data_IF_846956500701
#
_entry.id   IF_846956500701
#
_cell.length_a   1.000
_cell.length_b   1.000
_cell.length_c   1.000
_cell.angle_alpha   90.00
_cell.angle_beta   90.00
_cell.angle_gamma   90.00
#
_symmetry.space_group_name_H-M   'P 1'
#
loop_
_entity.id
_entity.type
_entity.pdbx_description
1 polymer ?
#
# COMPACT_ATOMS: atom_id res chain seq x y z
N UNK A 1 59.70 -50.17 22.13
CA UNK A 1 58.30 -49.99 22.56
C UNK A 1 58.51 -48.73 22.28
N UNK A 2 57.59 -48.11 21.34
CA UNK A 2 57.40 -46.41 20.99
C UNK A 2 56.20 -46.21 21.11
N UNK A 3 55.79 -45.62 21.77
CA UNK A 3 53.82 -45.26 22.06
C UNK A 3 54.16 -44.22 21.35
N UNK A 4 53.28 -44.01 20.50
CA UNK A 4 52.52 -42.71 19.69
C UNK A 4 51.16 -42.33 20.24
N UNK A 5 51.88 -40.87 20.47
CA UNK A 5 50.36 -40.30 21.22
C UNK A 5 49.87 -39.53 20.00
N UNK A 6 48.80 -39.85 20.01
CA UNK A 6 47.80 -39.44 18.73
C UNK A 6 47.06 -37.77 20.03
N UNK A 7 47.49 -36.68 19.32
CA UNK A 7 46.89 -35.62 19.26
C UNK A 7 45.31 -35.36 18.44
N UNK A 8 44.35 -35.39 19.03
CA UNK A 8 42.87 -35.11 18.56
C UNK A 8 42.70 -33.49 18.80
N UNK A 9 43.09 -32.98 17.85
CA UNK A 9 42.73 -31.57 17.63
C UNK A 9 40.88 -31.36 17.16
N UNK A 10 40.43 -31.38 18.12
CA UNK A 10 38.84 -30.55 18.03
C UNK A 10 38.86 -29.22 17.89
N UNK A 11 38.60 -28.65 16.48
CA UNK A 11 38.23 -27.74 16.21
C UNK A 11 36.36 -27.40 16.18
N UNK A 12 36.61 -26.38 16.91
CA UNK A 12 35.55 -25.93 17.56
C UNK A 12 35.33 -24.50 16.35
N UNK A 13 34.59 -24.95 14.92
CA UNK A 13 34.01 -24.36 14.55
C UNK A 13 32.95 -23.29 15.07
N UNK A 14 33.01 -21.37 15.55
CA UNK A 14 32.25 -21.08 15.63
C UNK A 14 31.67 -20.21 14.59
N UNK A 15 30.16 -21.08 14.27
CA UNK A 15 29.25 -20.28 13.30
C UNK A 15 28.96 -18.81 13.73
N UNK A 16 29.95 -17.81 13.30
CA UNK A 16 29.49 -17.13 13.37
C UNK A 16 28.16 -16.63 12.62
N UNK A 17 26.94 -16.95 13.25
CA UNK A 17 26.08 -16.20 12.67
C UNK A 17 26.21 -14.55 12.91
N UNK A 18 26.25 -14.17 11.43
CA UNK A 18 26.37 -12.60 11.34
C UNK A 18 24.56 -12.22 11.43
N UNK A 19 24.32 -11.84 12.52
CA UNK A 19 22.70 -11.56 12.51
C UNK A 19 22.97 -9.80 11.53
N UNK A 20 22.17 -10.19 10.32
CA UNK A 20 22.12 -8.94 9.41
C UNK A 20 21.56 -8.00 10.09
N UNK A 21 22.05 -7.39 10.54
CA UNK A 21 21.82 -5.57 11.04
C UNK A 21 20.26 -5.08 10.64
N UNK A 22 19.13 -5.02 11.33
CA UNK A 22 17.61 -4.74 10.89
C UNK A 22 18.09 -3.14 10.23
N UNK A 23 17.61 -2.53 9.37
CA UNK A 23 18.02 -1.57 8.68
C UNK A 23 16.80 -0.38 9.45
N UNK A 24 17.26 0.48 9.57
CA UNK A 24 17.07 1.94 10.21
C UNK A 24 16.43 2.34 8.68
N UNK A 25 15.08 2.89 9.12
CA UNK A 25 14.08 3.57 8.19
C UNK A 25 13.39 4.96 8.38
N UNK A 26 13.87 6.21 7.93
CA UNK A 26 12.91 7.80 8.29
C UNK A 26 11.94 7.83 7.35
N UNK A 27 11.18 8.06 8.03
CA UNK A 27 9.52 8.63 7.25
C UNK A 27 10.44 9.24 5.36
N UNK A 28 9.89 8.83 4.99
CA UNK A 28 9.41 9.41 3.66
C UNK A 28 8.46 10.64 3.43
N UNK A 29 7.91 11.07 4.12
CA UNK A 29 6.75 11.67 4.45
C UNK A 29 6.44 12.26 5.80
N UNK A 30 6.45 13.04 6.29
CA UNK A 30 5.46 13.90 7.64
C UNK A 30 4.70 14.65 7.09
N UNK A 31 3.41 14.31 7.76
CA UNK A 31 2.55 15.20 7.93
C UNK A 31 2.45 16.07 9.09
N UNK A 32 2.83 16.80 9.41
CA UNK A 32 1.91 17.76 10.87
C UNK A 32 1.00 18.04 10.76
N UNK A 33 0.24 17.80 11.79
CA UNK A 33 -1.55 18.30 11.99
C UNK A 33 -1.64 18.50 13.15
N UNK A 34 -1.93 19.64 13.34
CA UNK A 34 -3.11 20.46 14.51
C UNK A 34 -4.39 19.76 14.82
N UNK A 35 -4.43 18.82 15.11
CA UNK A 35 -5.93 18.11 14.84
C UNK A 35 -7.27 18.97 15.53
N UNK A 36 -7.17 19.28 16.67
CA UNK A 36 -7.99 20.10 17.50
C UNK A 36 -8.46 21.34 16.84
N UNK A 37 -7.19 22.63 16.09
CA UNK A 37 -7.27 23.48 15.03
C UNK A 37 -8.55 23.47 14.34
N UNK A 38 -7.84 22.24 13.27
CA UNK A 38 -8.06 21.92 11.85
C UNK A 38 -9.65 21.31 12.20
N UNK A 39 -9.69 20.36 13.16
CA UNK A 39 -10.93 19.65 13.27
C UNK A 39 -12.24 20.89 13.15
N UNK A 40 -11.87 21.99 13.84
CA UNK A 40 -12.66 23.17 14.21
C UNK A 40 -13.00 23.67 13.20
N UNK A 41 -11.74 23.81 12.21
CA UNK A 41 -11.83 24.21 10.95
C UNK A 41 -12.98 23.69 9.82
N UNK A 42 -12.31 22.24 10.01
CA UNK A 42 -13.47 21.78 9.10
C UNK A 42 -15.04 21.60 9.23
N UNK A 43 -15.09 21.62 10.49
CA UNK A 43 -16.69 21.86 10.97
C UNK A 43 -17.33 22.62 10.40
N UNK A 44 -16.92 24.40 10.64
CA UNK A 44 -16.93 25.35 10.22
C UNK A 44 -17.00 25.15 8.73
N UNK A 45 -15.98 25.00 7.97
CA UNK A 45 -16.08 24.66 6.58
C UNK A 45 -17.06 24.31 5.67
N UNK A 46 -17.46 22.71 6.29
CA UNK A 46 -18.74 22.41 5.76
C UNK A 46 -20.05 22.93 6.05
N UNK A 47 -20.00 23.52 7.64
CA UNK A 47 -21.49 24.21 7.83
C UNK A 47 -21.20 25.51 6.47
N UNK A 48 -20.38 26.27 6.19
CA UNK A 48 -20.65 27.09 5.59
C UNK A 48 -20.80 26.97 4.07
N UNK A 49 -19.99 25.76 3.66
CA UNK A 49 -20.20 24.90 2.27
C UNK A 49 -21.86 24.71 2.03
N UNK A 50 -22.79 24.18 3.28
CA UNK A 50 -24.18 24.17 3.09
C UNK A 50 -25.39 25.59 2.82
N UNK A 51 -24.38 26.83 2.98
CA UNK A 51 -24.69 27.91 2.58
C UNK A 51 -24.95 28.59 1.11
N UNK A 52 -25.94 29.19 0.65
CA UNK A 52 -26.27 29.41 -1.19
C UNK A 52 -25.35 30.46 -1.81
N UNK A 53 -24.46 31.10 -1.10
CA UNK A 53 -23.59 31.97 -0.70
C UNK A 53 -21.79 31.61 -0.76
N UNK A 54 -21.70 30.34 -0.71
CA UNK A 54 -20.64 29.93 -0.47
C UNK A 54 -20.08 30.11 -1.77
N UNK A 55 -18.27 30.97 -1.61
CA UNK A 55 -17.31 30.89 -2.79
C UNK A 55 -16.32 29.73 -2.26
N UNK A 56 -15.98 28.87 -2.91
CA UNK A 56 -14.92 28.16 -2.42
C UNK A 56 -13.21 28.60 -2.25
N UNK A 57 -13.01 29.33 -3.53
CA UNK A 57 -11.97 30.35 -4.04
C UNK A 57 -11.44 31.75 -3.42
N UNK A 58 -12.65 31.65 -2.31
CA UNK A 58 -12.30 32.80 -0.72
C UNK A 58 -11.44 32.20 0.34
N UNK A 59 -11.51 30.91 0.39
CA UNK A 59 -10.73 30.15 1.00
C UNK A 59 -9.13 29.91 0.88
N UNK A 60 -8.56 30.24 2.25
CA UNK A 60 -6.99 30.16 1.90
C UNK A 60 -6.47 28.94 1.43
N UNK A 61 -5.24 28.62 1.36
CA UNK A 61 -5.00 27.35 0.50
C UNK A 61 -4.82 26.06 1.95
N UNK A 62 -4.70 26.85 3.25
CA UNK A 62 -5.12 25.35 4.13
C UNK A 62 -6.10 25.45 4.64
N UNK A 63 -7.39 26.26 4.15
CA UNK A 63 -8.56 26.04 4.32
C UNK A 63 -8.96 25.09 3.61
N UNK A 64 -8.45 25.11 2.19
CA UNK A 64 -8.78 24.39 0.49
C UNK A 64 -8.28 22.86 1.06
N UNK A 65 -7.38 23.03 2.06
CA UNK A 65 -6.74 21.54 2.30
C UNK A 65 -7.03 20.91 3.26
N UNK A 66 -7.53 21.66 3.78
CA UNK A 66 -9.15 20.98 5.12
C UNK A 66 -9.93 20.50 4.49
N UNK A 67 -10.25 21.52 3.84
CA UNK A 67 -12.27 21.55 3.10
C UNK A 67 -12.37 19.93 2.12
N UNK A 68 -11.13 19.92 1.56
CA UNK A 68 -10.85 18.68 0.40
C UNK A 68 -10.87 17.29 0.54
N UNK A 69 -10.96 17.16 2.12
CA UNK A 69 -10.84 15.99 2.97
C UNK A 69 -12.18 15.09 2.89
N UNK A 70 -12.00 14.41 2.45
CA UNK A 70 -13.12 13.73 1.78
C UNK A 70 -13.32 12.77 2.83
N UNK A 71 -13.79 13.20 4.30
CA UNK A 71 -14.16 12.76 5.40
C UNK A 71 -15.29 12.87 6.15
N UNK A 72 -15.89 12.42 7.13
CA UNK A 72 -17.21 12.72 7.47
C UNK A 72 -17.01 13.44 9.15
N UNK A 73 -15.27 13.61 9.73
CA UNK A 73 -14.92 13.96 10.24
C UNK A 73 -13.82 14.45 10.16
N UNK A 74 -13.03 15.42 10.50
CA UNK A 74 -11.64 15.62 10.47
C UNK A 74 -11.13 14.66 11.60
N UNK A 75 -11.66 13.92 12.34
CA UNK A 75 -10.86 13.11 13.18
C UNK A 75 -11.08 11.40 12.82
N UNK A 76 -11.46 11.56 11.66
CA UNK A 76 -11.10 10.32 10.83
C UNK A 76 -10.10 9.58 10.10
N UNK A 77 -9.34 8.85 10.09
CA UNK A 77 -7.63 8.59 9.85
C UNK A 77 -8.46 8.66 7.57
N UNK A 78 -9.28 7.72 7.56
CA UNK A 78 -9.61 7.43 5.97
C UNK A 78 -10.98 8.23 5.58
N UNK A 79 -11.08 8.76 4.55
CA UNK A 79 -12.18 9.12 4.03
C UNK A 79 -13.38 8.25 3.39
N UNK A 80 -14.10 8.74 2.60
CA UNK A 80 -15.29 8.19 1.70
C UNK A 80 -14.80 7.68 0.45
N UNK A 81 -13.03 8.17 0.24
CA UNK A 81 -12.94 8.17 -1.10
C UNK A 81 -12.29 6.16 -1.21
N UNK A 82 -12.43 5.64 -2.26
CA UNK A 82 -11.47 4.37 -2.70
C UNK A 82 -9.81 4.28 -1.69
N UNK A 83 -10.03 3.33 -0.88
CA UNK A 83 -8.44 3.56 -0.32
C UNK A 83 -8.12 2.01 -0.54
N UNK A 84 -6.72 1.81 0.20
CA UNK A 84 -6.53 0.26 -0.06
C UNK A 84 -7.32 -0.59 0.94
N UNK A 85 -7.53 0.13 2.15
CA UNK A 85 -9.23 -1.05 2.99
C UNK A 85 -10.25 -0.98 2.19
N UNK A 86 -10.41 -0.81 0.82
CA UNK A 86 -11.54 -1.46 0.50
C UNK A 86 -11.81 -2.97 0.04
N UNK A 87 -10.03 -2.93 -0.08
CA UNK A 87 -9.90 -4.32 -1.08
C UNK A 87 -8.92 -5.44 0.17
N UNK A 88 -9.00 -4.66 1.79
CA UNK A 88 -8.80 -5.83 2.21
C UNK A 88 -8.05 -4.73 3.58
N UNK A 89 -7.83 -5.07 4.97
CA UNK A 89 -6.88 -4.77 5.62
C UNK A 89 -6.90 -5.66 6.70
N UNK A 90 -5.99 -5.56 8.35
CA UNK A 90 -5.72 -6.30 9.26
C UNK A 90 -6.94 -7.31 9.76
N UNK A 91 -7.01 -8.40 9.67
CA UNK A 91 -8.32 -9.63 10.72
C UNK A 91 -8.17 -9.20 11.56
N UNK A 92 -7.11 -8.97 13.08
CA UNK A 92 -7.05 -9.05 14.03
C UNK A 92 -6.28 -8.21 14.82
N UNK A 93 -6.06 -7.25 15.30
CA UNK A 93 -5.50 -6.34 16.15
C UNK A 93 -5.15 -7.08 17.45
N UNK A 94 -3.62 -7.47 18.20
CA UNK A 94 -3.53 -7.61 19.89
C UNK A 94 -2.69 -6.41 20.03
N UNK A 95 -2.16 -6.95 21.29
CA UNK A 95 -1.15 -6.61 21.76
C UNK A 95 -0.64 -7.32 23.07
N UNK A 96 0.78 -7.11 23.57
CA UNK A 96 1.11 -7.35 24.63
C UNK A 96 0.41 -7.41 25.96
N UNK A 97 0.34 -5.68 25.98
CA UNK A 97 -0.27 -5.19 27.53
C UNK A 97 -0.90 -4.21 26.92
N UNK A 98 -2.31 -3.77 27.50
CA UNK A 98 -2.93 -2.47 27.35
C UNK A 98 -3.18 -2.17 28.80
N UNK A 99 -3.15 -0.60 29.29
CA UNK A 99 -3.59 0.38 29.50
C UNK A 99 -4.67 -0.06 30.69
N UNK A 100 -5.35 -0.38 31.68
CA UNK A 100 -6.64 -0.01 32.12
C UNK A 100 -7.29 0.61 31.96
N UNK A 101 -9.04 0.28 31.70
CA UNK A 101 -10.02 1.49 31.22
C UNK A 101 -9.69 2.64 32.23
N UNK A 102 -9.93 3.71 32.06
CA UNK A 102 -10.05 5.10 33.53
C UNK A 102 -11.21 6.09 33.13
N UNK A 103 -12.82 5.21 33.70
CA UNK A 103 -13.77 5.75 32.91
C UNK A 103 -14.15 4.94 31.72
N UNK A 104 -15.25 6.04 31.03
CA UNK A 104 -15.56 5.78 29.60
C UNK A 104 -14.45 5.10 28.89
N UNK A 105 -13.24 5.68 29.14
CA UNK A 105 -12.31 5.57 28.11
C UNK A 105 -11.21 4.27 28.20
N UNK A 106 -11.13 3.30 27.43
CA UNK A 106 -10.42 2.60 27.09
C UNK A 106 -9.06 2.39 26.17
N UNK A 107 -7.86 1.59 26.50
CA UNK A 107 -6.52 1.98 25.52
C UNK A 107 -6.62 0.75 24.69
N UNK A 108 -7.42 -0.30 24.25
CA UNK A 108 -7.31 -1.28 23.85
C UNK A 108 -5.88 -1.60 22.45
N UNK A 109 -5.74 -2.46 22.46
CA UNK A 109 -4.81 -2.60 20.67
C UNK A 109 -5.59 -2.48 19.69
N UNK A 110 -7.51 -2.35 19.60
CA UNK A 110 -7.67 -2.43 18.33
C UNK A 110 -8.03 -0.40 18.66
N UNK A 111 -7.83 0.32 19.19
CA UNK A 111 -7.59 1.38 19.18
C UNK A 111 -6.25 2.29 18.45
N UNK A 112 -5.64 1.65 17.89
CA UNK A 112 -4.26 1.48 17.02
C UNK A 112 -4.62 1.49 15.41
N UNK A 113 -5.66 1.18 15.72
CA UNK A 113 -6.34 0.90 14.18
C UNK A 113 -8.37 0.99 14.25
N UNK A 114 -8.61 1.66 14.88
CA UNK A 114 -10.02 2.28 14.89
C UNK A 114 -10.83 2.97 13.76
N UNK A 115 -9.25 3.65 12.92
CA UNK A 115 -9.00 4.74 12.06
C UNK A 115 -9.78 5.96 13.02
N UNK A 116 -9.64 6.90 14.17
CA UNK A 116 -10.13 7.35 14.47
C UNK A 116 -8.84 8.19 15.66
N UNK A 117 -8.31 9.62 15.23
CA UNK A 117 -7.66 9.79 15.86
C UNK A 117 -8.02 10.81 17.35
N UNK A 118 -8.90 10.03 17.48
CA UNK A 118 -9.11 10.22 19.17
C UNK A 118 -9.27 9.29 20.33
N UNK A 119 -8.39 8.15 19.47
CA UNK A 119 -8.44 7.33 20.78
C UNK A 119 -6.95 6.79 20.47
N UNK A 120 -6.18 5.74 21.12
CA UNK A 120 -4.98 5.45 21.29
C UNK A 120 -4.93 4.31 21.96
N UNK A 121 -4.22 3.36 21.36
CA UNK A 121 -3.36 2.23 22.39
C UNK A 121 -2.54 2.57 23.24
N UNK A 122 -2.35 2.15 24.60
CA UNK A 122 -1.44 2.43 25.66
C UNK A 122 -1.41 1.09 26.41
N UNK A 123 0.01 1.20 26.18
CA UNK A 123 1.10 -0.13 26.90
C UNK A 123 0.37 -0.40 28.70
N UNK A 124 0.42 -1.07 29.19
CA UNK A 124 0.03 -1.32 30.48
C UNK A 124 1.00 -1.93 31.79
N UNK A 125 2.02 -1.87 30.92
CA UNK A 125 3.10 -2.08 31.88
C UNK A 125 3.71 -1.12 32.85
N UNK A 126 4.48 -1.13 34.02
CA UNK A 126 5.16 -0.02 34.64
C UNK A 126 6.42 0.31 33.72
N UNK A 127 6.72 1.60 33.54
CA UNK A 127 7.63 2.29 32.97
C UNK A 127 7.31 2.31 31.48
N UNK A 128 8.48 2.56 30.61
CA UNK A 128 8.10 2.94 29.25
C UNK A 128 7.52 2.13 28.30
N UNK A 129 7.04 0.74 28.89
CA UNK A 129 6.92 -0.26 27.67
C UNK A 129 7.89 -0.37 26.69
N UNK A 130 8.84 -0.47 27.18
CA UNK A 130 9.97 -1.01 26.03
C UNK A 130 9.55 -2.66 25.87
N UNK A 131 9.90 -2.95 24.73
CA UNK A 131 9.73 -4.31 24.93
C UNK A 131 7.91 -4.70 24.26
N UNK A 132 7.20 -3.94 24.54
CA UNK A 132 5.60 -4.30 24.29
C UNK A 132 5.49 -3.94 22.99
N UNK A 133 4.45 -4.25 22.54
CA UNK A 133 4.05 -4.68 20.91
C UNK A 133 2.85 -4.85 20.57
N UNK A 134 1.92 -4.37 19.44
CA UNK A 134 1.18 -4.38 18.55
C UNK A 134 1.48 -5.63 17.32
N UNK A 135 0.50 -6.69 17.32
CA UNK A 135 0.41 -7.73 16.40
C UNK A 135 -0.72 -7.38 15.51
N UNK A 136 -0.82 -6.95 13.95
CA UNK A 136 -1.53 -7.24 13.38
C UNK A 136 -1.48 -8.41 12.09
N UNK A 137 -2.65 -8.94 12.19
CA UNK A 137 -2.94 -10.09 11.10
C UNK A 137 -3.59 -9.92 10.15
N UNK A 138 -3.09 -10.57 8.85
CA UNK A 138 -3.30 -10.00 7.32
C UNK A 138 -4.02 -11.57 6.80
N UNK A 139 -5.53 -11.54 5.99
CA UNK A 139 -5.59 -12.97 5.55
C UNK A 139 -4.29 -12.73 4.45
N UNK A 140 -3.97 -14.05 3.81
CA UNK A 140 -3.26 -14.40 2.92
C UNK A 140 -4.38 -14.28 1.58
N UNK A 141 -3.52 -13.32 0.53
CA UNK A 141 -4.36 -12.82 -0.84
C UNK A 141 -5.11 -11.71 -0.84
N UNK A 142 -5.03 -10.54 0.69
CA UNK A 142 -5.44 -9.66 0.62
C UNK A 142 -4.15 -8.26 -0.03
N UNK A 143 -4.57 -7.24 -0.43
CA UNK A 143 -3.86 -6.70 -1.20
C UNK A 143 -2.40 -6.22 -0.48
N UNK A 144 -1.12 -6.02 -1.16
CA UNK A 144 0.32 -6.06 -0.70
C UNK A 144 0.22 -4.73 -0.25
N UNK A 145 0.80 -4.52 1.07
CA UNK A 145 1.32 -3.34 1.77
C UNK A 145 2.41 -2.46 1.25
N UNK A 146 2.76 -1.12 0.80
CA UNK A 146 3.94 -0.72 0.88
C UNK A 146 4.42 0.46 1.60
N UNK A 147 3.30 1.33 2.39
CA UNK A 147 3.08 2.06 3.11
C UNK A 147 2.58 1.52 4.44
N UNK A 148 3.64 1.89 5.46
CA UNK A 148 2.78 1.57 7.24
C UNK A 148 3.01 3.29 7.33
N UNK A 149 1.52 3.29 7.84
CA UNK A 149 1.83 5.05 8.28
C UNK A 149 1.51 5.29 10.00
N UNK A 150 2.21 6.10 10.74
CA UNK A 150 2.34 5.68 11.73
C UNK A 150 1.80 7.50 12.27
N UNK A 151 0.87 7.46 13.46
CA UNK A 151 0.58 8.68 14.12
C UNK A 151 1.21 8.40 15.79
N UNK A 152 2.33 8.81 15.90
CA UNK A 152 2.53 8.55 17.18
C UNK A 152 1.74 9.72 18.45
N UNK A 153 1.83 9.18 19.34
CA UNK A 153 1.02 9.71 20.94
C UNK A 153 0.15 9.54 20.74
N UNK A 154 -0.14 9.94 21.84
CA UNK A 154 -2.18 9.98 22.35
C UNK A 154 -2.65 11.72 21.70
N UNK A 155 -2.83 11.11 20.21
CA UNK A 155 -2.90 12.80 19.51
C UNK A 155 -4.33 13.65 19.51
N UNK A 156 -5.21 13.03 20.61
CA UNK A 156 -6.78 13.69 20.50
C UNK A 156 -6.57 14.97 21.14
N UNK A 157 -5.42 15.52 22.05
CA UNK A 157 -5.37 16.95 22.36
C UNK A 157 -3.77 17.55 22.27
N UNK A 158 -3.38 18.49 22.01
CA UNK A 158 -1.86 19.04 22.34
C UNK A 158 -1.08 18.71 23.85
N UNK A 159 -2.32 18.68 24.86
CA UNK A 159 -2.02 18.30 26.12
C UNK A 159 -1.87 16.47 26.07
N UNK A 160 -2.74 16.17 25.72
CA UNK A 160 -2.51 14.63 25.91
C UNK A 160 -1.35 13.82 25.05
N UNK A 161 -0.82 14.62 24.13
CA UNK A 161 0.21 14.24 23.44
C UNK A 161 2.14 14.32 24.18
N UNK A 162 1.51 15.77 24.82
CA UNK A 162 2.91 16.19 25.43
C UNK A 162 3.22 15.51 26.66
N UNK A 163 1.85 15.01 27.76
CA UNK A 163 2.01 14.38 28.83
C UNK A 163 2.00 12.59 29.06
N UNK A 164 1.88 12.32 27.86
CA UNK A 164 2.10 10.80 27.67
C UNK A 164 3.57 10.49 26.93
N UNK A 165 4.40 9.41 27.03
CA UNK A 165 5.07 9.08 26.35
C UNK A 165 5.02 8.42 24.96
N UNK A 166 5.44 8.50 23.72
CA UNK A 166 5.72 9.08 22.57
C UNK A 166 6.87 7.69 22.07
N UNK A 167 6.43 6.96 21.37
CA UNK A 167 7.44 5.73 20.56
C UNK A 167 8.45 7.16 19.84
N UNK A 168 9.76 6.29 20.38
CA UNK A 168 10.59 7.20 19.09
C UNK A 168 11.80 5.74 17.75
N UNK A 169 11.20 4.78 18.53
CA UNK A 169 11.51 3.53 17.82
C UNK A 169 10.87 2.56 17.60
N UNK A 170 10.43 1.93 16.40
CA UNK A 170 9.30 0.47 16.35
C UNK A 170 10.53 -0.21 15.71
N UNK A 171 10.72 -1.53 16.04
CA UNK A 171 11.19 -2.56 15.89
C UNK A 171 9.77 -3.21 14.98
N UNK A 172 9.85 -3.34 13.87
CA UNK A 172 8.69 -3.80 12.62
C UNK A 172 9.26 -5.56 12.55
N UNK A 173 8.79 -6.44 12.31
CA UNK A 173 8.66 -7.89 12.37
C UNK A 173 7.55 -8.00 11.53
N UNK A 174 7.91 -9.27 10.59
CA UNK A 174 7.20 -10.10 9.68
C UNK A 174 7.19 -11.45 10.08
N UNK A 175 5.80 -12.26 10.17
CA UNK A 175 6.18 -13.72 11.08
C UNK A 175 7.26 -13.78 11.70
N UNK A 176 7.79 -13.12 12.89
CA UNK A 176 8.60 -13.35 13.67
C UNK A 176 9.77 -13.00 13.12
N UNK A 177 10.49 -12.50 11.97
CA UNK A 177 11.53 -12.32 11.14
C UNK A 177 11.62 -10.35 11.61
N UNK A 178 12.75 -10.14 12.08
CA UNK A 178 12.75 -8.72 12.06
C UNK A 178 13.02 -8.14 10.53
N UNK A 179 12.51 -7.28 10.12
CA UNK A 179 12.49 -6.69 8.91
C UNK A 179 13.17 -5.20 8.60
N UNK A 180 12.44 -4.53 9.91
CA UNK A 180 12.78 -3.21 9.69
C UNK A 180 12.78 -2.55 11.32
N UNK A 181 13.55 -1.30 11.39
CA UNK A 181 13.71 -0.51 12.15
C UNK A 181 12.59 0.81 11.53
N UNK A 182 11.72 1.41 11.95
CA UNK A 182 11.02 2.57 11.97
C UNK A 182 11.27 4.03 13.17
N UNK A 183 12.04 4.94 12.80
CA UNK A 183 12.62 5.95 13.40
C UNK A 183 11.78 7.18 13.20
N UNK A 184 11.02 7.08 14.23
CA UNK A 184 10.16 8.06 14.03
C UNK A 184 9.94 9.48 14.95
N UNK A 185 9.82 10.85 14.32
CA UNK A 185 9.72 12.19 14.64
C UNK A 185 8.80 12.44 15.75
N UNK A 186 9.70 13.65 16.44
CA UNK A 186 8.57 13.72 17.99
C UNK A 186 7.46 14.42 17.35
N UNK A 187 6.82 14.09 16.92
CA UNK A 187 5.96 15.55 16.27
C UNK A 187 3.93 14.40 16.16
N UNK A 188 3.46 15.51 16.14
CA UNK A 188 2.15 15.07 16.16
C UNK A 188 1.08 15.04 14.99
N UNK A 189 1.09 14.08 14.29
CA UNK A 189 0.74 13.77 12.98
C UNK A 189 1.50 12.53 12.18
N UNK A 190 0.87 12.30 11.12
CA UNK A 190 0.97 11.50 10.01
C UNK A 190 2.72 10.98 9.69
N UNK A 191 3.82 9.78 9.37
CA UNK A 191 4.58 9.76 9.70
C UNK A 191 4.67 8.46 8.61
N UNK A 192 4.89 8.53 7.52
CA UNK A 192 4.54 7.45 5.94
C UNK A 192 6.33 7.12 6.04
N UNK A 193 6.55 5.62 6.36
CA UNK A 193 7.32 4.71 5.64
C UNK A 193 7.31 4.06 4.71
N UNK A 194 8.52 3.21 4.02
CA UNK A 194 8.22 2.52 2.83
C UNK A 194 9.59 1.58 3.01
N UNK A 195 9.28 0.58 3.64
CA UNK A 195 10.28 -0.62 3.93
C UNK A 195 9.86 -1.80 2.77
N UNK A 196 9.72 -1.67 1.65
CA UNK A 196 9.34 -2.54 0.60
C UNK A 196 7.96 -2.70 0.24
N UNK A 197 7.80 -4.34 -0.68
CA UNK A 197 6.28 -4.48 -0.53
C UNK A 197 6.51 -5.82 0.48
N UNK A 198 5.49 -5.53 1.03
CA UNK A 198 4.99 -6.41 2.24
C UNK A 198 3.56 -7.14 1.78
N UNK A 199 2.70 -8.80 2.44
CA UNK A 199 1.96 -9.60 2.02
C UNK A 199 2.27 -10.33 0.67
N UNK A 200 1.16 -10.69 0.17
CA UNK A 200 0.99 -11.95 -0.98
C UNK A 200 0.06 -12.08 -1.11
N UNK A 201 -0.04 -11.14 -2.59
CA UNK A 201 -1.94 -11.30 -3.35
C UNK A 201 -2.47 -12.63 -3.98
N UNK A 202 -1.23 -13.34 -4.04
CA UNK A 202 -2.01 -14.89 -4.34
C UNK A 202 -2.98 -14.96 -3.68
N UNK A 203 -4.24 -15.53 -4.01
CA UNK A 203 -5.06 -16.45 -3.39
C UNK A 203 -4.54 -17.87 -2.84
N UNK A 204 -4.84 -17.96 -1.95
CA UNK A 204 -4.70 -19.42 -0.81
C UNK A 204 -3.51 -19.22 -0.55
N UNK A 205 -2.66 -17.98 -0.13
CA UNK A 205 -1.68 -17.69 0.75
C UNK A 205 -1.72 -17.99 2.23
N UNK A 206 -0.94 -18.05 2.75
CA UNK A 206 -0.90 -18.38 4.20
C UNK A 206 -1.70 -16.78 4.92
N UNK A 207 -2.29 -16.78 5.63
CA UNK A 207 -2.04 -15.63 6.85
C UNK A 207 -1.07 -15.20 6.81
N UNK A 208 -0.93 -13.81 7.39
CA UNK A 208 0.53 -12.87 8.33
C UNK A 208 0.70 -12.09 8.62
N UNK A 209 1.69 -11.93 9.51
CA UNK A 209 1.94 -11.43 10.97
C UNK A 209 2.67 -9.94 10.57
N UNK A 210 2.23 -8.63 10.93
CA UNK A 210 3.29 -7.28 11.54
C UNK A 210 3.30 -7.36 12.56
N UNK A 211 4.35 -7.48 13.25
CA UNK A 211 4.35 -6.82 14.66
C UNK A 211 5.31 -5.62 14.73
N UNK A 212 4.64 -4.72 15.94
CA UNK A 212 5.76 -3.90 15.95
C UNK A 212 5.91 -3.36 17.71
N UNK A 213 7.18 -3.50 17.72
CA UNK A 213 7.70 -3.93 19.37
C UNK A 213 8.32 -2.08 19.52
N UNK A 214 8.20 -1.92 20.65
CA UNK A 214 8.54 -0.37 21.19
C UNK A 214 10.04 -0.89 21.70
N UNK A 215 11.11 0.20 20.74
CA UNK A 215 12.48 0.28 21.07
C UNK A 215 12.58 1.24 22.05
N UNK A 216 12.60 2.41 21.81
CA UNK A 216 13.13 3.70 22.55
C UNK A 216 11.40 4.86 22.17
N UNK A 217 11.63 5.30 23.24
CA UNK A 217 10.86 6.55 23.40
C UNK A 217 11.10 7.59 23.45
N UNK A 218 10.14 8.91 23.40
CA UNK A 218 10.22 10.21 23.59
C UNK A 218 9.66 10.21 24.91
N UNK A 219 10.01 10.69 26.11
CA UNK A 219 9.57 10.92 27.16
C UNK A 219 8.53 11.86 27.24
N UNK A 220 7.01 11.56 28.25
CA UNK A 220 6.06 12.41 28.31
C UNK A 220 6.43 13.43 29.66
N UNK A 221 5.87 14.32 29.40
CA UNK A 221 6.03 15.22 30.32
C UNK A 221 5.06 15.36 31.87
N UNK A 222 4.84 13.84 32.07
CA UNK A 222 3.97 13.58 33.33
C UNK A 222 3.74 11.89 33.46
N UNK A 223 3.76 10.99 32.16
CA UNK A 223 3.02 10.17 32.40
C UNK A 223 4.51 8.85 31.68
N UNK A 224 4.73 7.68 32.16
CA UNK A 224 5.64 7.23 31.52
C UNK A 224 5.05 6.20 30.53
N UNK A 225 3.20 6.01 30.56
CA UNK A 225 2.62 5.52 29.50
C UNK A 225 2.79 5.76 28.13
N UNK A 226 3.56 4.93 27.42
CA UNK A 226 3.47 5.01 25.79
C UNK A 226 2.15 4.67 24.68
N UNK A 227 2.04 5.87 24.74
CA UNK A 227 0.60 5.91 23.68
C UNK A 227 1.01 5.94 22.27
N UNK A 228 0.28 5.19 21.47
CA UNK A 228 0.42 4.72 19.61
C UNK A 228 -1.09 5.28 18.99
N UNK A 229 -2.08 6.25 18.56
CA UNK A 229 -3.10 6.52 18.45
C UNK A 229 -3.09 5.59 17.07
N UNK A 230 -2.39 5.65 15.86
CA UNK A 230 -2.97 4.86 14.68
C UNK A 230 -1.19 4.23 14.15
N UNK A 231 -1.50 3.00 14.10
CA UNK A 231 -0.61 2.23 12.71
C UNK A 231 -1.90 1.61 11.26
N UNK A 232 -1.58 2.72 10.31
CA UNK A 232 -2.32 2.24 9.01
C UNK A 232 -2.03 1.76 8.04
N UNK A 233 -1.98 1.11 6.68
CA UNK A 233 -1.33 1.12 5.98
C UNK A 233 -1.77 1.45 4.45
N UNK A 234 -1.33 1.55 3.81
CA UNK A 234 -1.41 2.26 1.94
C UNK A 234 -0.70 1.02 1.47
N UNK A 235 -1.08 0.70 0.08
CA UNK A 235 -0.14 -0.42 -0.37
C UNK A 235 -1.31 -0.60 -1.79
N UNK A 236 -0.93 -1.58 -2.43
CA UNK A 236 -1.73 -2.14 -4.06
C UNK A 236 -2.41 -3.29 -3.75
N UNK A 237 -3.07 -3.24 -4.57
CA UNK A 237 -3.85 -4.53 -4.82
C UNK A 237 -3.40 -4.97 -6.35
N UNK A 238 -3.82 -5.35 -7.44
CA UNK A 238 -3.70 -5.54 -8.89
C UNK A 238 -3.82 -4.64 -9.69
N UNK A 239 -3.02 -4.02 -10.58
CA UNK A 239 -3.24 -3.50 -11.39
C UNK A 239 -4.34 -4.04 -12.75
N UNK A 240 -6.10 -3.82 -13.09
CA UNK A 240 -6.74 -4.33 -14.13
C UNK A 240 -7.44 -3.74 -14.51
N UNK A 241 -8.06 -4.47 -15.57
CA UNK A 241 -8.93 -3.89 -16.76
C UNK A 241 -10.54 -4.05 -16.53
N UNK A 242 -10.90 -3.01 -17.29
CA UNK A 242 -12.46 -3.35 -17.28
C UNK A 242 -13.31 -4.22 -17.89
N UNK A 243 -14.16 -4.61 -17.43
CA UNK A 243 -15.15 -5.75 -17.77
C UNK A 243 -15.08 -5.75 -19.31
N UNK A 244 -15.52 -6.71 -20.46
CA UNK A 244 -15.66 -6.27 -21.54
C UNK A 244 -14.41 -6.44 -22.59
N UNK A 245 -13.42 -6.01 -21.70
CA UNK A 245 -11.92 -5.91 -22.37
C UNK A 245 -11.69 -7.24 -23.15
N UNK A 246 -11.36 -6.93 -24.64
CA UNK A 246 -11.03 -8.29 -25.55
C UNK A 246 -9.72 -8.75 -25.22
N UNK A 247 -9.47 -9.50 -24.78
CA UNK A 247 -8.13 -10.55 -24.48
C UNK A 247 -7.39 -10.94 -26.11
N UNK A 248 -6.39 -10.50 -26.91
CA UNK A 248 -5.54 -11.23 -28.19
C UNK A 248 -5.27 -12.76 -27.41
N UNK A 249 -5.83 -13.69 -28.17
CA UNK A 249 -5.76 -15.20 -27.87
C UNK A 249 -4.11 -15.34 -28.89
N UNK A 250 -3.89 -16.71 -28.61
CA UNK A 250 -2.36 -16.64 -29.31
C UNK A 250 -2.78 -17.68 -30.61
N UNK A 251 -4.34 -17.59 -31.18
CA UNK A 251 -4.49 -18.44 -32.19
C UNK A 251 -4.90 -16.75 -32.77
N UNK A 252 -4.79 -15.39 -32.87
CA UNK A 252 -5.73 -14.27 -33.15
C UNK A 252 -7.03 -14.23 -33.05
N UNK A 253 -7.79 -15.25 -32.47
CA UNK A 253 -8.89 -14.63 -31.71
C UNK A 253 -9.07 -14.05 -30.41
N UNK A 254 -10.17 -13.14 -30.77
CA UNK A 254 -11.06 -12.18 -29.26
C UNK A 254 -11.51 -13.48 -28.08
N UNK A 255 -11.17 -13.04 -26.99
CA UNK A 255 -11.84 -13.60 -25.85
C UNK A 255 -12.32 -12.03 -24.63
N UNK A 256 -13.50 -11.98 -24.13
CA UNK A 256 -13.43 -11.28 -23.35
C UNK A 256 -13.15 -11.74 -21.64
N UNK A 257 -11.91 -10.58 -21.07
CA UNK A 257 -11.37 -10.90 -20.03
C UNK A 257 -12.23 -11.33 -18.89
N UNK A 258 -13.37 -10.95 -18.67
CA UNK A 258 -14.43 -11.87 -17.59
C UNK A 258 -14.35 -13.70 -17.86
N UNK A 259 -14.25 -13.87 -19.23
CA UNK A 259 -14.12 -15.20 -20.04
C UNK A 259 -12.48 -15.98 -19.66
N UNK A 260 -11.70 -15.10 -19.44
CA UNK A 260 -10.35 -15.90 -19.45
C UNK A 260 -9.67 -16.74 -18.21
N UNK A 261 -9.78 -17.78 -18.43
CA UNK A 261 -8.93 -19.15 -17.19
C UNK A 261 -7.68 -19.53 -17.68
N UNK A 262 -7.45 -20.02 -16.30
CA UNK A 262 -6.34 -20.71 -16.42
C UNK A 262 -5.83 -22.14 -17.54
N UNK A 263 -5.30 -21.59 -18.10
CA UNK A 263 -5.00 -22.94 -19.60
C UNK A 263 -5.21 -22.35 -20.86
N UNK A 264 -5.88 -21.03 -20.84
CA UNK A 264 -6.05 -20.22 -21.92
C UNK A 264 -4.78 -20.09 -22.58
N UNK A 265 -4.27 -20.05 -23.94
CA UNK A 265 -3.13 -19.27 -24.82
C UNK A 265 -3.45 -18.17 -24.84
N UNK A 266 -2.37 -16.68 -24.35
CA UNK A 266 -2.83 -15.47 -25.27
C UNK A 266 -1.84 -14.99 -25.82
N UNK A 267 -1.66 -14.04 -26.35
CA UNK A 267 -0.99 -13.27 -27.34
C UNK A 267 -0.19 -12.76 -26.40
N UNK A 268 1.19 -13.05 -26.06
CA UNK A 268 2.01 -12.14 -25.11
C UNK A 268 3.03 -11.59 -25.28
N UNK A 269 3.58 -10.33 -24.78
CA UNK A 269 5.02 -9.39 -25.13
C UNK A 269 5.92 -9.73 -24.19
N UNK A 270 7.35 -10.35 -24.51
CA UNK A 270 8.22 -11.10 -24.13
C UNK A 270 9.41 -9.51 -23.32
N UNK A 271 9.93 -10.18 -22.38
CA UNK A 271 11.09 -9.19 -21.44
C UNK A 271 12.14 -8.69 -23.00
N UNK A 272 12.50 -9.71 -24.36
CA UNK A 272 13.06 -9.56 -25.38
C UNK A 272 12.42 -8.66 -25.94
N UNK A 273 11.45 -7.93 -25.73
CA UNK A 273 10.52 -7.45 -26.97
C UNK A 273 10.14 -7.95 -28.17
N UNK A 274 9.73 -9.18 -27.86
CA UNK A 274 9.23 -10.14 -29.01
C UNK A 274 7.75 -10.52 -28.15
N UNK A 275 6.67 -10.68 -30.05
CA UNK A 275 5.50 -11.14 -29.12
C UNK A 275 5.33 -12.61 -29.66
N UNK A 276 5.09 -13.12 -28.43
CA UNK A 276 5.53 -15.08 -28.12
C UNK A 276 3.62 -15.20 -27.76
N UNK A 277 3.54 -16.38 -27.23
CA UNK A 277 2.47 -17.10 -26.97
C UNK A 277 2.74 -17.41 -25.20
N UNK A 278 1.73 -17.31 -24.62
CA UNK A 278 2.21 -17.49 -22.95
C UNK A 278 0.58 -18.55 -22.75
N UNK A 279 0.58 -19.17 -21.79
CA UNK A 279 -0.41 -19.87 -21.11
C UNK A 279 -0.65 -19.22 -19.67
N UNK A 280 -1.83 -18.57 -19.58
CA UNK A 280 -2.21 -18.24 -18.73
C UNK A 280 -2.61 -18.93 -17.20
N UNK A 281 -1.74 -18.57 -16.01
CA UNK A 281 -1.40 -19.36 -15.00
C UNK A 281 -2.67 -19.05 -14.06
N UNK A 282 -2.99 -17.44 -13.78
CA UNK A 282 -3.57 -17.10 -12.67
C UNK A 282 -4.63 -15.85 -13.41
N UNK A 283 -6.14 -15.83 -13.01
CA UNK A 283 -6.70 -14.77 -13.20
C UNK A 283 -7.66 -14.28 -11.93
N UNK A 284 -7.40 -12.69 -11.68
CA UNK A 284 -8.50 -12.36 -10.53
C UNK A 284 -9.40 -11.06 -10.95
N UNK A 285 -10.31 -10.94 -10.55
CA UNK A 285 -11.48 -10.11 -10.46
C UNK A 285 -11.16 -9.39 -8.88
N UNK A 286 -11.51 -8.19 -8.91
CA UNK A 286 -11.07 -7.25 -8.34
C UNK A 286 -12.71 -6.08 -8.47
N UNK A 287 -12.94 -5.43 -7.66
CA UNK A 287 -13.68 -4.44 -7.87
C UNK A 287 -13.16 -2.72 -7.70
N UNK A 288 -13.13 -1.94 -8.41
CA UNK A 288 -12.39 -0.50 -8.14
C UNK A 288 -13.11 0.40 -8.75
N UNK A 289 -12.82 1.90 -7.70
CA UNK A 289 -13.51 3.12 -8.17
C UNK A 289 -12.78 4.27 -9.66
N UNK A 290 -12.20 4.09 -9.50
CA UNK A 290 -10.83 4.61 -9.98
C UNK A 290 -10.26 4.17 -10.81
N UNK A 291 -10.40 4.74 -12.47
CA UNK A 291 -10.07 3.96 -13.64
C UNK A 291 -10.09 5.10 -14.75
N UNK A 292 -9.15 4.73 -15.76
CA UNK A 292 -8.74 5.63 -16.76
C UNK A 292 -9.09 5.02 -17.62
N UNK A 293 -10.04 5.80 -18.76
CA UNK A 293 -10.00 5.24 -20.27
C UNK A 293 -8.96 5.99 -21.43
N UNK A 294 -8.17 4.72 -22.21
CA UNK A 294 -7.51 5.87 -22.95
C UNK A 294 -8.36 5.33 -24.22
N UNK A 295 -8.02 6.39 -25.07
CA UNK A 295 -9.24 6.71 -26.70
C UNK A 295 -7.79 6.84 -27.41
N UNK A 296 -8.06 6.02 -28.44
CA UNK A 296 -6.54 5.64 -29.59
C UNK A 296 -7.59 6.15 -30.80
N UNK A 297 -6.27 6.52 -31.80
CA UNK A 297 -6.58 7.57 -33.19
C UNK A 297 -7.09 6.31 -33.88
N UNK A 298 -6.62 5.36 -33.70
CA UNK A 298 -7.37 3.89 -34.53
C UNK A 298 -9.48 3.58 -34.22
N UNK A 299 -9.48 4.79 -33.28
CA UNK A 299 -10.70 4.42 -32.55
C UNK A 299 -11.25 3.39 -31.63
N UNK A 300 -10.15 2.73 -31.57
CA UNK A 300 -10.07 1.65 -30.45
C UNK A 300 -10.01 2.81 -28.93
N UNK A 301 -10.63 2.20 -27.54
CA UNK A 301 -10.66 2.38 -26.06
C UNK A 301 -10.28 1.66 -25.39
N UNK A 302 -9.63 1.51 -24.27
CA UNK A 302 -9.00 0.76 -22.97
C UNK A 302 -9.11 1.50 -22.16
N UNK A 303 -9.87 0.79 -20.98
CA UNK A 303 -10.72 1.07 -19.18
C UNK A 303 -10.22 0.59 -18.50
N UNK A 304 -8.85 1.06 -18.19
CA UNK A 304 -8.13 0.00 -16.86
C UNK A 304 -7.74 0.79 -15.48
N UNK A 305 -7.28 0.46 -14.35
CA UNK A 305 -6.76 1.32 -13.81
C UNK A 305 -5.29 2.04 -13.43
N UNK A 306 -5.80 2.91 -12.86
CA UNK A 306 -4.70 4.20 -12.97
C UNK A 306 -2.74 4.21 -13.18
N UNK A 307 -2.89 2.74 -12.55
CA UNK A 307 -1.03 2.69 -12.35
C UNK A 307 -1.51 1.15 -13.69
N UNK A 308 -2.31 0.39 -14.17
CA UNK A 308 -1.82 -0.40 -15.25
C UNK A 308 -0.84 -0.10 -16.22
N UNK A 309 0.14 -0.72 -16.24
CA UNK A 309 1.15 -0.35 -17.51
C UNK A 309 0.52 -0.60 -18.71
N UNK A 310 0.79 0.37 -19.65
CA UNK A 310 1.16 0.04 -21.04
C UNK A 310 2.51 0.22 -21.84
N UNK A 311 2.64 -0.44 -22.46
CA UNK A 311 4.01 -0.57 -23.63
C UNK A 311 3.84 0.71 -24.54
N UNK A 312 5.31 1.32 -24.39
CA UNK A 312 5.55 2.66 -25.21
C UNK A 312 6.85 1.88 -25.91
N UNK A 313 6.36 1.89 -27.49
CA UNK A 313 7.83 1.34 -27.43
C UNK A 313 9.03 2.63 -27.35
N UNK A 314 8.94 3.82 -27.56
CA UNK A 314 9.62 4.93 -27.11
C UNK A 314 9.84 5.18 -25.60
N UNK A 315 8.95 4.94 -24.95
CA UNK A 315 9.09 5.31 -23.59
C UNK A 315 9.43 4.16 -22.65
N UNK A 316 9.34 2.90 -22.94
CA UNK A 316 9.12 1.39 -22.29
C UNK A 316 7.47 1.83 -21.28
N UNK A 317 7.66 1.34 -20.57
CA UNK A 317 6.32 0.87 -19.49
C UNK A 317 5.89 2.78 -19.40
N UNK A 318 4.28 3.12 -19.26
CA UNK A 318 3.94 4.24 -19.22
C UNK A 318 2.60 3.73 -18.65
N UNK A 319 2.22 4.60 -17.38
CA UNK A 319 0.58 4.65 -16.76
C UNK A 319 0.57 6.03 -16.72
N UNK A 320 -0.84 6.21 -15.97
CA UNK A 320 -1.35 7.36 -15.40
C UNK A 320 -0.41 7.60 -13.62
N UNK A 321 -0.68 6.45 -13.10
CA UNK A 321 0.29 6.42 -11.65
C UNK A 321 1.04 6.02 -11.78
N UNK A 322 2.35 6.34 -12.49
CA UNK A 322 3.81 5.90 -12.70
C UNK A 322 4.19 5.32 -11.21
N UNK A 323 4.12 6.19 -10.24
CA UNK A 323 4.63 5.72 -8.89
C UNK A 323 4.17 4.78 -7.92
N UNK A 324 2.46 4.18 -8.22
CA UNK A 324 2.43 3.23 -8.14
C UNK A 324 2.22 1.83 -8.56
N UNK A 325 2.78 2.05 -10.30
CA UNK A 325 3.09 0.91 -11.32
C UNK A 325 4.69 0.22 -11.06
N UNK A 326 5.09 1.52 -10.80
CA UNK A 326 6.94 0.69 -9.83
C UNK A 326 6.97 0.03 -8.80
N UNK A 327 5.77 -0.07 -7.75
CA UNK A 327 5.53 -1.06 -6.95
C UNK A 327 5.45 -2.23 -6.89
N UNK A 328 5.15 -2.78 -8.52
CA UNK A 328 4.79 -3.92 -9.16
C UNK A 328 5.69 -4.64 -9.54
N UNK A 329 6.07 -5.72 -9.29
CA UNK A 329 7.02 -6.59 -9.61
C UNK A 329 7.29 -6.80 -11.48
N UNK A 330 8.43 -6.07 -11.25
CA UNK A 330 8.90 -5.97 -12.87
C UNK A 330 9.13 -4.76 -13.63
N UNK A 331 8.42 -3.50 -12.99
CA UNK A 331 7.84 -2.34 -13.18
C UNK A 331 8.65 -1.60 -12.91
N UNK A 332 10.39 -1.34 -12.87
CA UNK A 332 11.02 -0.26 -12.16
C UNK A 332 11.02 0.84 -12.88
N UNK A 333 11.01 0.97 -14.22
CA UNK A 333 10.71 2.30 -14.65
C UNK A 333 9.86 2.23 -15.69
N UNK A 334 8.69 3.21 -15.23
CA UNK A 334 7.30 3.18 -15.06
C UNK A 334 7.40 5.03 -15.51
N UNK A 335 7.02 5.50 -16.69
CA UNK A 335 7.26 6.75 -17.33
C UNK A 335 5.50 7.11 -16.93
N UNK A 336 4.70 8.78 -16.91
CA UNK A 336 3.63 8.88 -17.01
C UNK A 336 3.51 9.37 -18.55
N UNK A 337 2.15 8.70 -18.71
CA UNK A 337 1.37 8.37 -19.71
C UNK A 337 0.93 10.08 -20.13
N UNK A 338 1.03 10.28 -21.59
CA UNK A 338 0.36 11.56 -22.30
C UNK A 338 -0.33 11.51 -23.20
N UNK A 339 -1.53 12.32 -23.51
CA UNK A 339 -1.91 12.29 -24.62
C UNK A 339 -0.77 12.80 -26.02
N UNK A 340 -0.58 11.87 -26.97
CA UNK A 340 0.21 12.19 -28.10
C UNK A 340 0.98 10.95 -27.83
N UNK A 341 1.01 10.15 -26.51
CA UNK A 341 2.31 9.01 -26.62
C UNK A 341 1.29 7.79 -27.50
N UNK A 342 2.26 6.95 -28.22
CA UNK A 342 2.42 5.76 -28.86
C UNK A 342 2.53 4.56 -28.15
N UNK A 343 1.37 3.07 -28.34
CA UNK A 343 1.61 2.13 -27.34
C UNK A 343 1.75 0.95 -28.74
N UNK A 344 2.07 0.12 -28.43
CA UNK A 344 2.18 -1.00 -29.03
C UNK A 344 0.99 -1.95 -29.44
N UNK A 345 0.63 -2.36 -30.54
CA UNK A 345 -0.08 -3.06 -30.82
C UNK A 345 -0.20 -4.60 -31.48
N UNK A 346 -1.04 -5.59 -31.40
CA UNK A 346 -1.17 -7.09 -31.10
C UNK A 346 -0.62 -7.56 -32.55
N UNK A 347 -0.73 -6.38 -33.70
CA UNK A 347 -0.69 -6.56 -34.83
C UNK A 347 1.14 -6.04 -35.31
N UNK A 348 1.77 -5.30 -34.06
CA UNK A 348 3.07 -4.87 -34.62
C UNK A 348 3.24 -3.79 -34.52
N UNK A 349 2.51 -2.74 -34.98
CA UNK A 349 1.90 -1.35 -35.28
C UNK A 349 1.75 -0.37 -34.02
N UNK A 350 2.13 0.78 -33.64
CA UNK A 350 1.82 1.74 -32.62
C UNK A 350 0.47 2.27 -33.14
N UNK A 351 0.07 2.48 -31.56
CA UNK A 351 -1.43 3.36 -32.05
C UNK A 351 -1.14 5.01 -31.07
N UNK A 352 -1.76 5.58 -31.26
CA UNK A 352 -1.79 6.97 -30.77
C UNK A 352 -2.44 7.66 -29.65
N UNK A 353 -2.46 8.05 -28.47
CA UNK A 353 -3.60 8.39 -27.33
C UNK A 353 -3.52 9.59 -27.59
N UNK A 354 -5.25 9.60 -27.81
CA UNK A 354 -5.76 11.07 -27.87
C UNK A 354 -6.28 11.59 -27.40
N UNK A 355 -7.16 10.94 -26.22
CA UNK A 355 -7.48 11.73 -25.13
C UNK A 355 -7.30 10.49 -23.73
N UNK A 356 -7.07 11.10 -22.84
CA UNK A 356 -7.12 10.13 -20.95
C UNK A 356 -8.24 10.82 -20.09
N UNK A 357 -9.40 10.19 -20.32
CA UNK A 357 -10.33 10.24 -19.49
C UNK A 357 -10.33 8.98 -17.86
N UNK A 358 -10.71 10.32 -17.07
CA UNK A 358 -10.54 9.50 -15.44
C UNK A 358 -12.11 9.75 -14.87
N UNK A 359 -12.59 8.19 -14.95
CA UNK A 359 -13.94 8.43 -14.62
C UNK A 359 -13.84 7.86 -12.83
N UNK A 360 -14.86 7.50 -12.22
CA UNK A 360 -15.02 7.05 -10.38
C UNK A 360 -16.52 6.51 -10.50
N UNK A 361 -16.79 5.09 -10.88
CA UNK A 361 -17.87 4.65 -10.86
C UNK A 361 -17.07 3.18 -9.92
N UNK A 362 -17.62 2.54 -9.23
CA UNK A 362 -17.17 1.16 -8.67
C UNK A 362 -17.60 0.48 -9.82
N UNK A 363 -17.09 -0.47 -10.60
CA UNK A 363 -17.19 -1.33 -11.24
C UNK A 363 -16.46 -2.98 -11.17
N UNK A 364 -16.77 -4.01 -12.20
CA UNK A 364 -15.98 -5.03 -11.72
C UNK A 364 -14.66 -4.94 -12.76
N UNK A 365 -13.22 -5.11 -11.92
CA UNK A 365 -12.47 -5.20 -12.59
C UNK A 365 -11.61 -6.62 -12.84
N UNK A 366 -10.78 -6.76 -13.66
CA UNK A 366 -10.13 -7.87 -13.84
C UNK A 366 -8.64 -8.17 -14.69
N UNK A 367 -7.81 -9.28 -14.23
CA UNK A 367 -6.54 -9.03 -14.30
C UNK A 367 -6.09 -10.59 -14.50
N UNK A 368 -4.92 -10.44 -15.79
CA UNK A 368 -4.29 -12.14 -15.70
C UNK A 368 -3.01 -11.26 -14.77
N UNK A 369 -3.15 -12.43 -13.62
CA UNK A 369 -1.69 -11.87 -12.57
C UNK A 369 -0.52 -12.80 -12.90
N UNK A 370 -0.46 -14.63 -14.03
CA UNK A 370 0.48 -14.77 -14.05
C UNK A 370 0.71 -15.24 -15.32
N UNK A 371 1.66 -15.35 -16.18
CA UNK A 371 1.37 -16.19 -16.89
C UNK A 371 2.66 -17.25 -17.63
N UNK A 372 2.55 -18.20 -18.26
CA UNK A 372 3.92 -19.12 -18.03
C UNK A 372 4.46 -18.50 -18.84
N UNK A 373 6.20 -18.55 -18.43
CA UNK A 373 6.84 -17.96 -18.79
C UNK A 373 7.78 -17.12 -18.04
N UNK A 374 8.90 -16.26 -18.66
CA UNK A 374 9.20 -14.75 -18.64
C UNK A 374 8.50 -13.72 -19.42
N UNK A 375 7.11 -13.48 -19.76
CA UNK A 375 6.37 -13.05 -20.34
C UNK A 375 5.93 -11.49 -19.00
N UNK A 376 5.95 -10.17 -19.77
CA UNK A 376 5.89 -9.21 -18.76
C UNK A 376 4.63 -8.37 -19.22
N UNK A 377 3.89 -8.89 -20.46
CA UNK A 377 2.66 -8.07 -21.19
C UNK A 377 1.85 -9.61 -21.74
N UNK A 378 0.56 -9.03 -22.33
CA UNK A 378 -0.15 -9.49 -22.94
C UNK A 378 -1.41 -8.13 -23.63
N UNK A 379 -1.90 -8.68 -24.65
CA UNK A 379 -2.86 -7.59 -25.20
C UNK A 379 -4.13 -7.61 -25.36
N UNK A 380 -4.85 -6.63 -24.66
CA UNK A 380 -6.19 -5.83 -24.57
C UNK A 380 -6.56 -5.30 -25.38
N UNK A 381 -7.60 -4.48 -26.02
CA UNK A 381 -8.23 -3.97 -26.59
C UNK A 381 -7.28 -3.79 -27.87
N UNK A 382 -6.23 -5.12 -28.60
CA UNK A 382 -5.64 -5.04 -29.48
C UNK A 382 -4.00 -4.06 -28.78
N UNK A 383 -3.64 -3.70 -27.91
CA UNK A 383 -3.00 -2.32 -27.24
C UNK A 383 -2.12 -3.43 -26.11
N UNK A 384 -1.11 -3.37 -25.65
CA UNK A 384 -0.08 -3.99 -25.62
C UNK A 384 -0.03 -3.30 -24.02
N UNK A 385 -0.50 -4.05 -22.69
CA UNK A 385 -0.58 -4.11 -21.47
C UNK A 385 0.51 -5.14 -20.59
N UNK A 386 0.82 -4.77 -20.04
CA UNK A 386 1.61 -5.43 -18.50
C UNK A 386 0.65 -6.29 -18.14
N UNK A 387 1.44 -7.58 -17.46
CA UNK A 387 1.33 -8.53 -15.91
C UNK A 387 2.58 -8.08 -15.47
N UNK A 388 1.85 -8.31 -14.08
CA UNK A 388 3.18 -8.52 -13.18
C UNK A 388 3.42 -10.49 -12.67
N UNK A 389 4.61 -10.45 -12.68
CA UNK A 389 4.81 -12.02 -12.53
C UNK A 389 4.79 -12.06 -11.02
N UNK A 390 3.71 -12.76 -10.40
CA UNK A 390 3.49 -12.46 -9.26
C UNK A 390 4.36 -13.73 -8.02
N UNK A 391 5.28 -14.66 -9.15
CA UNK A 391 6.30 -15.43 -8.17
C UNK A 391 7.67 -15.16 -8.58
#
# INVERSE_FOLDING_TARGET
MKKSILFILAFWAYALCALAETSVFQPVSVKKMDFEKNSKTFDRLKEKASQKDFDYNTLTEEEQSIFNETKDSYWDVIGGACSWYCAGGPSSITASSQLKPQGAVNYKASNAHDLSYRTAWVEGVAGYGIGEYLTYTFKGGDPRITTIIVVNGYVKSGKAFKENSRVKKLKVYKDDKPIAILDLKDIMGEQRFKIGTLGDNTQGSPDWKLKFEIMEVYKGDKYDDTALSEIYFDGIDVHCLAKGTKITMADGSEKNIEEIKEGDEVLSYTTSNTMGKSTVKAVVQKSHTDFVTYRFKSGRSLTCTLDHPLFSPKFGWVSCDPEKSKSYKGFVNVATVKIGTYILQSDGSDDQITAIEKGKEEQPFYTITELSDKHIGFFANGVCVGTEGLK
#
